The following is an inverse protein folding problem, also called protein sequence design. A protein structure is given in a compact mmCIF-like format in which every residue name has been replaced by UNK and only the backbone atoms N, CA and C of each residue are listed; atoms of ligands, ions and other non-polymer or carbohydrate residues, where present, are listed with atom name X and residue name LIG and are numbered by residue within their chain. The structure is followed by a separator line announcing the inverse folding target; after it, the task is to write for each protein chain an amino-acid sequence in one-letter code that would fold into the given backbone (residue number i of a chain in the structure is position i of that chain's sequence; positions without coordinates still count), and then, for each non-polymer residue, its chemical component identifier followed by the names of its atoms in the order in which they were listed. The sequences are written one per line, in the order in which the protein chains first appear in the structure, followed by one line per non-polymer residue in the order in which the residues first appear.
data_IF_007558178050
#
_entry.id   IF_007558178050
#
_cell.length_a   1.000
_cell.length_b   1.000
_cell.length_c   1.000
_cell.angle_alpha   90.00
_cell.angle_beta   90.00
_cell.angle_gamma   90.00
#
_symmetry.space_group_name_H-M   'P 1'
#
loop_
_entity.id
_entity.type
_entity.pdbx_description
1 polymer ?
#
# COMPACT_ATOMS: atom_id res chain seq x y z
N UNK A 1 -27.83 11.25 -17.41
CA UNK A 1 -27.59 10.11 -17.34
C UNK A 1 -26.44 9.87 -17.52
N UNK A 2 -25.47 9.82 -16.98
CA UNK A 2 -24.12 9.03 -17.63
C UNK A 2 -24.18 7.31 -17.29
N UNK A 3 -23.74 6.72 -17.98
CA UNK A 3 -23.42 5.26 -18.15
C UNK A 3 -22.33 4.92 -17.81
N UNK A 4 -21.59 5.12 -16.75
CA UNK A 4 -20.64 5.32 -16.76
C UNK A 4 -20.30 3.15 -16.33
N UNK A 5 -19.99 2.62 -17.22
CA UNK A 5 -19.75 1.45 -16.89
C UNK A 5 -18.20 0.99 -16.22
N UNK A 6 -18.58 0.85 -14.85
CA UNK A 6 -17.12 0.91 -14.06
C UNK A 6 -16.19 -0.33 -14.42
N UNK A 7 -15.20 -0.30 -15.43
CA UNK A 7 -14.54 -1.96 -15.46
C UNK A 7 -13.49 -2.31 -14.67
N UNK A 8 -13.28 -1.87 -13.35
CA UNK A 8 -12.40 -1.68 -12.24
C UNK A 8 -10.98 -1.38 -12.68
N UNK A 9 -10.31 -2.32 -11.94
CA UNK A 9 -8.74 -1.70 -12.33
C UNK A 9 -8.55 -3.36 -13.76
N UNK A 10 -8.11 -2.98 -14.64
CA UNK A 10 -7.87 -3.74 -15.90
C UNK A 10 -7.03 -4.81 -15.24
N UNK A 11 -5.87 -4.08 -14.82
CA UNK A 11 -4.36 -4.81 -14.26
C UNK A 11 -4.25 -4.41 -12.75
N UNK A 12 -4.61 -4.64 -11.65
CA UNK A 12 -4.54 -4.29 -10.24
C UNK A 12 -3.62 -4.56 -9.69
N UNK A 13 -2.27 -5.68 -10.36
CA UNK A 13 -1.20 -5.88 -9.74
C UNK A 13 -0.35 -4.63 -10.21
N UNK A 14 -0.22 -4.13 -11.30
CA UNK A 14 0.46 -3.25 -12.04
C UNK A 14 0.42 -1.53 -11.42
N UNK A 15 -1.08 -2.03 -11.20
CA UNK A 15 -1.78 -0.26 -10.56
C UNK A 15 -1.00 -0.26 -9.22
N UNK A 16 -1.16 -1.48 -8.32
CA UNK A 16 -0.74 -1.92 -6.84
C UNK A 16 0.92 -1.56 -6.78
N UNK A 17 1.68 -2.27 -7.77
CA UNK A 17 3.32 -1.84 -7.88
C UNK A 17 3.37 -0.57 -7.73
N UNK A 18 2.97 0.28 -8.79
CA UNK A 18 3.13 1.89 -9.09
C UNK A 18 3.53 2.38 -7.99
N UNK A 19 2.61 2.08 -6.50
CA UNK A 19 2.60 2.82 -5.84
C UNK A 19 3.73 2.37 -5.00
N UNK A 20 4.25 1.53 -5.16
CA UNK A 20 5.88 0.83 -4.40
C UNK A 20 6.12 1.79 -3.91
N UNK A 21 7.18 2.97 -4.68
CA UNK A 21 7.67 4.31 -4.52
C UNK A 21 7.59 5.00 -3.02
N UNK A 22 5.94 5.08 -3.05
CA UNK A 22 5.18 5.64 -2.44
C UNK A 22 4.92 5.33 -0.87
N UNK A 23 4.63 3.64 -0.77
CA UNK A 23 4.83 2.95 0.38
C UNK A 23 6.55 2.95 1.17
N UNK A 24 7.52 2.94 -0.07
CA UNK A 24 8.46 2.95 0.47
C UNK A 24 9.39 4.45 1.39
N UNK A 25 8.77 5.20 0.42
CA UNK A 25 8.91 6.94 1.36
C UNK A 25 8.24 7.31 2.65
N UNK A 26 6.54 6.46 2.34
CA UNK A 26 6.03 6.24 3.70
C UNK A 26 6.89 5.25 5.04
N UNK A 27 7.52 4.49 4.39
CA UNK A 27 8.31 3.45 5.63
C UNK A 27 9.66 4.66 5.87
N UNK A 28 10.22 5.17 4.91
CA UNK A 28 11.30 6.45 5.45
C UNK A 28 10.78 7.51 6.36
N UNK A 29 9.75 7.41 6.29
CA UNK A 29 9.19 8.79 7.12
C UNK A 29 8.73 8.20 8.28
N UNK A 30 8.60 7.22 8.51
CA UNK A 30 8.00 6.22 9.81
C UNK A 30 9.20 6.11 10.40
N UNK A 31 10.50 5.82 9.97
CA UNK A 31 11.82 5.74 10.68
C UNK A 31 12.29 6.91 11.75
N UNK A 32 11.72 7.97 10.97
CA UNK A 32 12.06 9.38 11.37
C UNK A 32 11.15 9.70 12.29
N UNK A 33 10.49 9.03 13.33
CA UNK A 33 8.98 9.48 13.94
C UNK A 33 9.64 8.55 15.18
N UNK A 34 9.59 8.72 16.31
CA UNK A 34 9.45 7.99 17.65
C UNK A 34 8.52 6.95 17.49
N UNK A 35 9.44 6.30 18.13
CA UNK A 35 8.97 4.51 17.93
C UNK A 35 7.45 4.59 18.46
N UNK A 36 6.83 4.20 17.90
CA UNK A 36 5.07 4.05 19.27
C UNK A 36 4.68 5.16 19.82
N UNK A 37 5.35 6.08 18.60
CA UNK A 37 4.60 7.64 18.87
C UNK A 37 3.59 7.92 17.79
N UNK A 38 2.20 9.28 18.08
CA UNK A 38 1.38 9.17 17.72
C UNK A 38 1.68 9.35 15.89
N UNK A 39 2.24 9.68 15.45
CA UNK A 39 3.38 10.14 14.10
C UNK A 39 3.60 8.82 13.48
N UNK A 40 4.08 8.09 13.95
CA UNK A 40 4.66 6.80 13.91
C UNK A 40 3.25 5.76 13.83
N UNK A 41 2.57 5.81 14.69
CA UNK A 41 1.57 4.85 14.11
C UNK A 41 0.23 5.61 12.79
N UNK A 42 0.21 7.06 12.92
CA UNK A 42 -0.06 7.42 11.39
C UNK A 42 0.15 7.57 10.48
N UNK A 43 1.40 7.13 10.30
CA UNK A 43 1.94 6.29 8.85
C UNK A 43 1.73 4.69 9.14
N UNK A 44 1.89 4.07 10.10
CA UNK A 44 1.71 2.86 10.19
C UNK A 44 0.36 2.34 9.63
N UNK A 45 -0.73 2.81 10.24
CA UNK A 45 -2.27 2.45 9.43
C UNK A 45 -2.36 2.87 8.03
N UNK A 46 -1.23 4.08 7.39
CA UNK A 46 -1.31 4.19 5.94
C UNK A 46 -0.71 3.05 5.18
N UNK A 47 0.17 2.48 5.96
CA UNK A 47 1.10 2.07 5.01
C UNK A 47 -0.29 0.65 5.52
N UNK A 48 -0.47 -0.07 6.26
CA UNK A 48 -1.29 -0.75 6.75
C UNK A 48 -2.95 -0.72 5.97
N UNK A 49 -3.40 0.07 5.48
CA UNK A 49 -4.57 0.53 4.58
C UNK A 49 -3.91 -0.14 3.25
N UNK A 50 -2.97 0.62 2.49
CA UNK A 50 -2.00 0.47 1.23
C UNK A 50 -2.12 -0.94 1.09
N UNK A 51 -1.73 -1.66 1.68
CA UNK A 51 -1.26 -3.16 2.09
C UNK A 51 -2.85 -3.69 1.79
N UNK A 52 -4.05 -3.76 2.59
CA UNK A 52 -5.07 -4.35 3.21
C UNK A 52 -5.98 -3.78 1.57
N UNK A 53 -5.82 -2.82 1.20
CA UNK A 53 -6.67 -2.63 0.06
C UNK A 53 -5.72 -3.24 -1.42
N UNK A 54 -4.49 -3.58 -1.52
CA UNK A 54 -3.74 -3.97 -2.29
C UNK A 54 -4.28 -5.37 -2.17
N UNK A 55 -4.36 -6.22 -1.29
CA UNK A 55 -5.00 -7.74 -0.84
C UNK A 55 -6.40 -7.86 -1.47
N UNK A 56 -7.03 -6.43 -1.35
CA UNK A 56 -8.61 -6.78 -1.81
C UNK A 56 -9.14 -7.17 -3.38
N UNK A 57 -7.97 -6.23 -4.35
CA UNK A 57 -7.88 -6.28 -5.30
C UNK A 57 -7.19 -7.82 -6.02
N UNK A 58 -5.78 -7.54 -6.03
CA UNK A 58 -4.78 -8.54 -6.36
C UNK A 58 -5.00 -10.01 -5.36
N UNK A 59 -5.42 -10.23 -4.65
CA UNK A 59 -5.43 -11.35 -3.57
C UNK A 59 -3.65 -11.75 -2.69
N UNK A 60 -2.59 -10.81 -3.51
CA UNK A 60 -1.39 -11.09 -2.95
C UNK A 60 -1.62 -10.57 -1.83
N UNK A 61 -0.96 -11.66 -0.11
CA UNK A 61 -0.47 -11.54 1.06
C UNK A 61 0.68 -11.03 0.63
N UNK A 62 0.98 -9.50 1.62
CA UNK A 62 2.43 -9.07 2.21
C UNK A 62 2.70 -8.26 0.62
N UNK A 63 2.10 -7.34 -0.09
CA UNK A 63 2.65 -7.70 -1.72
C UNK A 63 3.15 -6.28 -1.38
N UNK A 64 3.22 -5.61 -0.47
CA UNK A 64 4.82 -4.23 -0.38
C UNK A 64 5.52 -4.94 0.68
N UNK A 65 5.61 -6.19 1.20
CA UNK A 65 6.78 -6.72 1.58
C UNK A 65 7.93 -6.36 0.92
N UNK A 66 9.10 -6.71 1.36
CA UNK A 66 10.06 -6.84 0.64
C UNK A 66 10.68 -8.56 0.15
N UNK A 67 10.57 -8.67 -0.64
CA UNK A 67 10.57 -10.13 -0.99
C UNK A 67 11.98 -11.04 0.07
N UNK A 68 11.42 -12.22 0.75
CA UNK A 68 12.19 -12.36 1.52
C UNK A 68 13.53 -12.76 0.77
N UNK A 69 14.63 -12.36 1.49
CA UNK A 69 16.29 -13.07 0.68
C UNK A 69 16.17 -14.42 1.46
N UNK A 70 16.11 -15.32 0.12
CA UNK A 70 16.43 -16.61 0.52
C UNK A 70 17.69 -16.80 1.09
#
# INVERSE_FOLDING_TARGET
MAHQSYVGLTDPVREFDALRPYVNQLRKMQQRCRPFGRDYHAIAIAIEALETTAYHFTRQAHFYAGKPHG
#
